data_IF_566110430162
#
_entry.id   IF_566110430162
#
_cell.length_a   1.000
_cell.length_b   1.000
_cell.length_c   1.000
_cell.angle_alpha   90.00
_cell.angle_beta   90.00
_cell.angle_gamma   90.00
#
_symmetry.space_group_name_H-M   'P 1'
#
loop_
_entity.id
_entity.type
_entity.pdbx_description
1 polymer ?
#
# COMPACT_ATOMS: atom_id res chain seq x y z
N UNK A 1 24.84 -25.46 21.69
CA UNK A 1 23.28 -25.06 20.66
C UNK A 1 22.67 -24.21 21.05
N UNK A 2 23.15 -23.07 21.10
CA UNK A 2 22.75 -21.72 21.91
C UNK A 2 20.78 -21.24 20.96
N UNK A 3 19.94 -22.25 21.30
CA UNK A 3 18.64 -21.43 20.72
C UNK A 3 18.41 -20.55 21.95
N UNK A 4 18.71 -18.99 21.40
CA UNK A 4 18.03 -18.03 21.46
C UNK A 4 16.88 -17.67 20.77
N UNK A 5 15.79 -18.14 21.25
CA UNK A 5 14.42 -17.59 20.06
C UNK A 5 14.61 -16.22 19.66
N UNK A 6 15.03 -16.17 18.58
CA UNK A 6 14.98 -14.56 17.95
C UNK A 6 13.73 -14.65 17.80
N UNK A 7 13.02 -14.03 19.28
CA UNK A 7 12.02 -13.06 18.50
C UNK A 7 12.42 -11.98 17.96
N UNK A 8 12.14 -11.72 16.89
CA UNK A 8 12.58 -10.79 16.06
C UNK A 8 11.58 -9.24 16.69
N UNK A 9 12.48 -8.33 17.07
CA UNK A 9 11.61 -7.12 18.03
C UNK A 9 10.46 -6.55 17.08
N UNK A 10 9.89 -6.72 16.80
CA UNK A 10 9.05 -5.83 15.59
C UNK A 10 8.73 -4.79 16.37
N UNK A 11 8.34 -3.20 15.42
CA UNK A 11 8.32 -2.46 15.57
C UNK A 11 6.84 -1.91 15.12
N UNK A 12 6.01 -1.81 15.81
CA UNK A 12 4.40 -1.25 15.48
C UNK A 12 4.15 0.05 15.30
N UNK A 13 3.27 0.58 13.68
CA UNK A 13 3.26 2.04 13.97
C UNK A 13 2.16 2.32 14.97
N UNK A 14 2.56 2.68 16.26
CA UNK A 14 1.35 3.09 17.18
C UNK A 14 0.53 3.87 16.39
N UNK A 15 0.46 4.94 15.67
CA UNK A 15 -0.02 5.54 15.24
C UNK A 15 -1.44 4.97 14.42
N UNK A 16 -0.97 4.16 13.43
CA UNK A 16 -1.70 3.41 12.49
C UNK A 16 -2.43 2.34 12.69
N UNK A 17 -1.36 1.59 13.77
CA UNK A 17 -1.46 0.47 13.97
C UNK A 17 -1.79 -0.75 12.91
N UNK A 18 -1.14 -0.31 11.63
CA UNK A 18 -1.65 -1.58 10.71
C UNK A 18 -0.34 -1.58 10.30
N UNK A 19 0.93 -1.43 10.17
CA UNK A 19 2.47 -1.54 9.88
C UNK A 19 2.88 -2.17 10.72
N UNK A 20 3.81 -2.93 10.51
CA UNK A 20 4.91 -3.53 11.27
C UNK A 20 6.24 -3.55 10.68
N UNK A 21 7.11 -3.63 11.14
CA UNK A 21 8.61 -3.91 10.48
C UNK A 21 9.57 -4.05 11.98
N UNK A 22 10.83 -5.08 11.55
CA UNK A 22 12.01 -5.10 12.20
C UNK A 22 13.22 -4.08 12.08
N UNK A 23 13.07 -2.58 11.32
CA UNK A 23 13.64 -2.13 10.93
C UNK A 23 13.52 -0.71 11.77
N UNK A 24 13.61 0.06 12.80
CA UNK A 24 13.46 1.72 12.92
C UNK A 24 13.93 2.57 11.84
N UNK A 25 14.70 2.01 11.36
CA UNK A 25 13.96 3.01 9.93
C UNK A 25 13.21 3.02 8.92
N UNK A 26 12.55 2.23 8.44
CA UNK A 26 11.62 1.76 7.94
C UNK A 26 10.01 2.35 9.01
N UNK A 27 10.12 1.83 10.15
CA UNK A 27 9.45 2.70 10.73
C UNK A 27 9.36 4.15 10.86
N UNK A 28 10.43 4.73 10.97
CA UNK A 28 10.07 6.41 11.18
C UNK A 28 9.61 6.74 9.60
N UNK A 29 10.52 6.32 8.70
CA UNK A 29 9.75 6.05 7.09
C UNK A 29 8.42 6.32 7.68
N UNK A 30 7.61 5.00 7.81
CA UNK A 30 6.45 4.82 7.59
C UNK A 30 5.67 5.72 8.29
N UNK A 31 5.98 6.40 9.44
CA UNK A 31 5.62 7.19 10.62
C UNK A 31 5.13 8.63 9.51
N UNK A 32 6.44 9.30 9.27
CA UNK A 32 6.70 10.10 8.63
C UNK A 32 6.25 11.01 7.07
N UNK A 33 6.12 9.75 6.48
CA UNK A 33 6.04 9.49 4.66
C UNK A 33 4.25 8.69 5.24
N UNK A 34 3.83 7.47 5.50
CA UNK A 34 2.70 6.58 5.71
C UNK A 34 1.75 6.84 6.25
N UNK A 35 2.22 6.96 7.78
CA UNK A 35 1.21 6.56 8.60
C UNK A 35 0.26 7.56 9.34
N UNK A 36 -0.02 9.23 8.56
CA UNK A 36 -0.38 10.20 8.47
C UNK A 36 -2.14 9.35 8.47
N UNK A 37 -2.54 9.72 9.22
CA UNK A 37 -4.13 9.01 9.50
C UNK A 37 -5.07 9.23 8.47
N UNK A 38 -4.86 9.90 7.45
CA UNK A 38 -5.66 10.37 6.61
C UNK A 38 -4.85 10.54 5.09
N UNK A 39 -4.22 9.55 4.56
CA UNK A 39 -3.81 9.41 3.37
C UNK A 39 -5.09 9.33 2.29
N UNK A 40 -5.57 10.28 1.73
CA UNK A 40 -6.24 10.35 1.01
C UNK A 40 -5.41 10.01 -0.54
N UNK A 41 -5.93 9.31 -0.41
CA UNK A 41 -4.93 8.78 -2.06
C UNK A 41 -4.32 9.65 -3.01
N UNK A 42 -3.31 10.40 -2.77
CA UNK A 42 -2.37 11.31 -3.62
C UNK A 42 -2.40 11.79 -4.65
N UNK A 43 -2.42 10.34 -5.19
CA UNK A 43 -2.35 10.10 -6.85
C UNK A 43 -3.66 8.27 -7.10
N UNK A 44 -3.93 8.44 -8.58
CA UNK A 44 -4.86 8.13 -8.38
C UNK A 44 -4.54 7.47 -10.39
N UNK A 45 -5.46 6.54 -11.16
CA UNK A 45 -5.20 6.64 -12.13
C UNK A 45 -6.34 7.01 -13.42
N UNK A 46 -5.79 8.36 -13.85
CA UNK A 46 -7.10 8.68 -14.23
C UNK A 46 -7.81 7.65 -15.43
N UNK A 47 -7.15 6.53 -16.13
CA UNK A 47 -7.74 5.48 -16.25
C UNK A 47 -8.89 4.66 -16.14
N UNK A 48 -8.58 4.03 -14.80
CA UNK A 48 -9.47 3.15 -13.78
C UNK A 48 -9.71 3.46 -12.61
N UNK A 49 -9.49 4.62 -12.29
CA UNK A 49 -9.87 5.43 -11.04
C UNK A 49 -9.04 4.67 -9.79
N UNK A 50 -8.18 4.06 -10.02
CA UNK A 50 -7.30 3.27 -8.91
C UNK A 50 -7.00 3.60 -8.05
N UNK A 51 -6.57 3.71 -7.13
CA UNK A 51 -6.16 4.74 -5.98
C UNK A 51 -4.75 3.79 -5.37
N UNK A 52 -3.77 5.08 -5.40
CA UNK A 52 -2.08 4.54 -4.95
C UNK A 52 -1.69 5.53 -3.90
N UNK A 53 -1.20 5.04 -2.58
CA UNK A 53 -0.54 5.91 -1.52
C UNK A 53 0.54 6.89 -1.73
N UNK A 54 1.25 6.37 -3.25
CA UNK A 54 2.97 6.56 -3.57
C UNK A 54 2.65 7.28 -4.98
N UNK A 55 3.87 8.20 -5.34
CA UNK A 55 4.03 8.19 -6.61
C UNK A 55 4.47 6.91 -7.77
N UNK A 56 5.64 6.59 -7.30
CA UNK A 56 6.15 5.10 -7.49
C UNK A 56 4.71 3.70 -8.17
N UNK A 57 3.95 4.01 -7.06
CA UNK A 57 2.83 3.38 -7.28
C UNK A 57 1.88 3.36 -8.24
N UNK A 58 1.67 4.79 -8.44
CA UNK A 58 0.98 5.20 -9.48
C UNK A 58 1.90 5.05 -10.93
N UNK A 59 2.90 5.09 -10.92
CA UNK A 59 3.77 5.52 -11.98
C UNK A 59 3.94 3.78 -12.45
N UNK A 60 4.24 2.81 -11.43
CA UNK A 60 4.22 0.84 -11.52
C UNK A 60 2.89 0.80 -12.39
N UNK A 61 1.95 1.57 -11.99
CA UNK A 61 0.44 1.46 -12.62
C UNK A 61 0.13 1.31 -14.28
N UNK A 62 0.69 2.84 -14.14
CA UNK A 62 0.61 3.53 -15.11
C UNK A 62 0.65 2.30 -16.71
N UNK A 63 1.70 1.73 -16.74
CA UNK A 63 2.46 1.41 -17.47
C UNK A 63 1.14 -0.47 -17.69
N UNK A 64 0.65 -0.69 -16.67
CA UNK A 64 0.03 -2.00 -16.60
C UNK A 64 -1.31 -1.98 -16.31
N UNK A 65 -1.85 -0.68 -16.83
CA UNK A 65 -3.48 -0.45 -16.48
C UNK A 65 -4.59 -1.14 -17.30
N UNK A 66 -4.85 -2.26 -17.02
CA UNK A 66 -5.81 -3.26 -17.29
C UNK A 66 -6.96 -3.01 -18.20
N UNK A 67 -7.53 -1.97 -16.60
CA UNK A 67 -8.65 -1.63 -17.13
C UNK A 67 -9.89 -1.27 -17.54
N UNK A 68 -9.72 -1.45 -19.14
CA UNK A 68 -10.20 -1.17 -20.26
C UNK A 68 -11.64 -1.76 -20.20
N UNK A 69 -11.48 -3.40 -20.05
CA UNK A 69 -12.46 -4.24 -20.61
C UNK A 69 -13.18 -5.38 -19.53
N UNK A 70 -12.87 -5.56 -18.33
CA UNK A 70 -13.42 -6.41 -17.08
C UNK A 70 -14.68 -5.64 -16.73
N UNK A 71 -15.46 -4.72 -16.79
CA UNK A 71 -16.57 -4.00 -16.60
C UNK A 71 -17.68 -3.57 -17.50
N UNK A 72 -17.99 -4.07 -19.10
CA UNK A 72 -18.56 -3.74 -19.71
C UNK A 72 -19.41 -4.76 -20.46
N UNK A 73 -19.15 -5.63 -19.88
CA UNK A 73 -19.60 -7.21 -20.49
C UNK A 73 -19.84 -8.05 -19.53
N UNK A 74 -20.56 -8.08 -18.50
CA UNK A 74 -21.74 -9.28 -18.23
C UNK A 74 -22.66 -7.82 -17.27
N UNK A 75 -23.76 -7.39 -17.64
CA UNK A 75 -24.79 -8.27 -17.53
C UNK A 75 -26.32 -7.80 -18.17
N UNK A 76 -25.90 -7.77 -19.83
CA UNK A 76 -27.34 -7.67 -20.43
C UNK A 76 -27.45 -9.12 -20.86
N UNK A 77 -28.00 -9.73 -20.42
CA UNK A 77 -28.73 -10.85 -21.03
C UNK A 77 -29.95 -11.45 -20.05
N UNK A 78 -30.73 -11.23 -21.43
CA UNK A 78 -32.09 -11.33 -21.07
C UNK A 78 -33.05 -11.90 -19.99
#
# INVERSE_FOLDING_TARGET
MHEKTHEPRTLTCENCRKYTTNSASNLTKHRNVTCVQNKQPLHFCGRCGKKFGTKKGLNNHHYNCIDKIKQSWENEAT
#
